data_IF_578132026157
#
_entry.id   IF_578132026157
#
_cell.length_a   1.000
_cell.length_b   1.000
_cell.length_c   1.000
_cell.angle_alpha   90.00
_cell.angle_beta   90.00
_cell.angle_gamma   90.00
#
_symmetry.space_group_name_H-M   'P 1'
#
loop_
_entity.id
_entity.type
_entity.pdbx_description
1 polymer ?
#
# COMPACT_ATOMS: atom_id res chain seq x y z
N UNK A 1 -1.67 -3.28 -6.45
CA UNK A 1 -0.75 -4.20 -6.19
C UNK A 1 -1.91 -5.02 -5.10
N UNK A 2 -1.97 -6.61 -5.10
CA UNK A 2 -2.54 -7.55 -4.32
C UNK A 2 -1.97 -8.63 -3.87
N UNK A 3 -1.62 -9.16 -2.40
CA UNK A 3 -1.24 -10.12 -1.94
C UNK A 3 -2.89 -11.44 -1.87
N UNK A 4 -2.48 -12.54 -2.28
CA UNK A 4 -3.58 -13.56 -2.34
C UNK A 4 -3.61 -14.20 -1.27
N UNK A 5 -4.24 -14.19 0.10
CA UNK A 5 -4.74 -15.25 0.85
C UNK A 5 -4.92 -16.98 0.54
N UNK A 6 -4.41 -17.93 0.94
CA UNK A 6 -4.11 -19.14 0.75
C UNK A 6 -4.10 -19.62 2.11
N UNK A 7 -5.06 -20.76 1.98
CA UNK A 7 -5.23 -21.38 3.69
C UNK A 7 -4.52 -22.64 3.78
N UNK A 8 -3.67 -22.83 2.44
CA UNK A 8 -2.69 -24.09 2.77
C UNK A 8 -0.98 -23.60 3.01
N UNK A 9 -1.00 -22.26 3.10
CA UNK A 9 0.10 -21.09 3.13
C UNK A 9 0.49 -19.98 3.73
N UNK A 10 1.35 -19.92 4.53
CA UNK A 10 1.96 -19.11 5.38
C UNK A 10 1.72 -17.80 4.61
N UNK A 11 1.37 -16.66 5.09
CA UNK A 11 1.47 -15.48 4.60
C UNK A 11 2.40 -15.07 4.23
N UNK A 12 3.63 -15.34 4.61
CA UNK A 12 4.89 -14.54 4.22
C UNK A 12 5.16 -15.25 2.93
N UNK A 13 4.34 -16.15 2.68
CA UNK A 13 4.79 -16.85 1.10
C UNK A 13 3.17 -17.15 0.31
N UNK A 14 2.58 -15.91 0.37
CA UNK A 14 1.62 -15.57 0.08
C UNK A 14 1.68 -15.45 -1.09
N UNK A 15 0.65 -15.58 -2.88
CA UNK A 15 1.31 -15.30 -3.91
C UNK A 15 1.03 -13.55 -4.15
N UNK A 16 1.82 -12.69 -5.03
CA UNK A 16 1.44 -11.68 -5.06
C UNK A 16 0.71 -11.32 -6.84
N UNK A 17 -0.31 -10.72 -6.71
CA UNK A 17 -0.79 -10.73 -7.96
C UNK A 17 -1.43 -9.12 -8.47
N UNK A 18 -1.77 -9.01 -9.68
CA UNK A 18 -2.50 -7.89 -10.42
C UNK A 18 -4.19 -8.23 -10.39
N UNK A 19 -4.99 -7.74 -10.13
CA UNK A 19 -6.64 -7.80 -10.40
C UNK A 19 -6.45 -7.24 -11.90
N UNK A 20 -6.88 -8.11 -12.93
CA UNK A 20 -7.47 -8.05 -14.08
C UNK A 20 -8.90 -8.04 -14.39
N UNK A 21 -9.70 -8.83 -13.65
CA UNK A 21 -11.30 -8.38 -13.80
C UNK A 21 -11.65 -8.29 -12.89
N UNK A 22 -13.02 -8.13 -12.28
CA UNK A 22 -13.90 -8.19 -11.58
C UNK A 22 -15.11 -8.94 -11.87
N UNK A 23 -16.13 -9.78 -10.86
CA UNK A 23 -16.93 -10.62 -11.07
C UNK A 23 -18.16 -9.79 -9.70
N UNK A 24 -18.80 -9.02 -10.57
CA UNK A 24 -19.89 -8.51 -9.44
C UNK A 24 -21.22 -9.21 -9.27
N UNK A 25 -21.63 -9.70 -8.07
CA UNK A 25 -22.85 -9.84 -7.71
C UNK A 25 -24.51 -9.17 -8.42
N UNK A 26 -25.88 -9.79 -8.17
CA UNK A 26 -26.79 -9.18 -8.65
C UNK A 26 -27.10 -7.68 -8.35
N UNK A 27 -26.55 -7.70 -6.83
CA UNK A 27 -26.05 -6.10 -6.45
C UNK A 27 -24.95 -5.32 -6.72
N UNK A 28 -24.24 -5.57 -7.44
CA UNK A 28 -23.02 -4.68 -8.29
C UNK A 28 -22.11 -5.20 -7.49
N UNK A 29 -22.20 -5.56 -6.02
CA UNK A 29 -20.84 -6.04 -5.02
C UNK A 29 -19.81 -7.09 -5.72
N UNK A 30 -18.59 -6.48 -6.13
CA UNK A 30 -17.48 -7.61 -6.38
C UNK A 30 -17.33 -8.33 -5.56
N UNK A 31 -17.37 -9.93 -5.44
CA UNK A 31 -17.25 -10.79 -4.44
C UNK A 31 -16.39 -11.69 -5.51
N UNK A 32 -15.42 -12.07 -6.24
CA UNK A 32 -14.20 -12.41 -6.91
C UNK A 32 -13.67 -11.55 -8.20
N UNK A 33 -12.35 -11.89 -8.18
CA UNK A 33 -11.96 -11.61 -8.92
C UNK A 33 -11.09 -12.35 -9.78
N UNK A 34 -10.32 -11.91 -10.56
CA UNK A 34 -9.49 -12.99 -12.03
C UNK A 34 -8.40 -11.95 -11.42
N UNK A 35 -6.82 -12.57 -11.37
CA UNK A 35 -5.72 -11.74 -10.99
C UNK A 35 -4.36 -12.94 -11.60
N UNK A 36 -3.87 -12.01 -12.13
CA UNK A 36 -2.46 -12.32 -12.65
C UNK A 36 -1.47 -12.19 -11.93
N UNK A 37 -0.91 -13.56 -12.05
CA UNK A 37 0.48 -13.52 -10.52
C UNK A 37 1.36 -14.19 -12.13
N UNK A 38 2.85 -13.87 -11.60
CA UNK A 38 3.76 -14.12 -12.29
C UNK A 38 3.80 -15.78 -12.65
N UNK A 39 3.10 -16.12 -12.30
CA UNK A 39 3.08 -17.82 -12.96
C UNK A 39 1.70 -18.38 -13.93
N UNK A 40 0.98 -17.40 -13.30
CA UNK A 40 -0.99 -17.87 -13.77
C UNK A 40 -1.91 -16.67 -13.35
N UNK A 41 -2.76 -16.98 -14.26
CA UNK A 41 -4.01 -16.39 -13.69
C UNK A 41 -5.20 -17.53 -13.08
N UNK A 42 -5.55 -16.80 -12.27
CA UNK A 42 -6.36 -17.47 -10.84
C UNK A 42 -7.23 -16.18 -10.73
N UNK A 43 -8.80 -17.29 -10.54
CA UNK A 43 -10.12 -16.50 -9.73
C UNK A 43 -9.93 -16.78 -7.97
N UNK A 44 -9.86 -15.71 -7.33
CA UNK A 44 -9.98 -15.68 -5.67
C UNK A 44 -11.31 -14.63 -5.16
N UNK A 45 -12.19 -14.85 -3.99
CA UNK A 45 -13.31 -14.58 -3.54
C UNK A 45 -12.43 -12.59 -3.22
N UNK A 46 -12.95 -12.08 -3.31
CA UNK A 46 -12.48 -10.35 -2.98
C UNK A 46 -12.01 -10.20 -1.53
N UNK A 47 -12.28 -11.23 -0.33
CA UNK A 47 -12.14 -11.44 0.54
C UNK A 47 -10.96 -11.97 1.03
N UNK A 48 -10.23 -12.75 -0.05
CA UNK A 48 -8.98 -13.58 0.32
C UNK A 48 -8.09 -12.33 -0.41
N UNK A 49 -8.12 -11.40 -0.60
CA UNK A 49 -7.63 -10.09 -1.69
C UNK A 49 -6.97 -9.13 -0.51
N UNK A 50 -5.48 -8.77 -0.45
CA UNK A 50 -5.31 -7.53 0.27
C UNK A 50 -4.47 -6.66 -0.63
N UNK A 51 -4.71 -5.43 -0.54
CA UNK A 51 -4.48 -4.59 -1.02
C UNK A 51 -3.01 -4.29 -0.90
N UNK A 52 -2.21 -3.56 -1.31
CA UNK A 52 -0.56 -3.71 -0.94
C UNK A 52 -0.60 -1.66 -1.47
N UNK A 53 -0.09 -1.34 -0.02
CA UNK A 53 0.54 0.23 -0.07
C UNK A 53 1.67 0.22 -0.57
N UNK A 54 2.34 0.91 -1.77
CA UNK A 54 3.45 0.90 -2.75
C UNK A 54 4.85 1.25 -1.21
N UNK A 55 6.07 0.61 -1.57
CA UNK A 55 6.89 1.05 0.11
C UNK A 55 7.47 2.51 -0.73
N UNK A 56 7.81 3.05 0.41
CA UNK A 56 8.38 4.10 0.28
C UNK A 56 9.87 4.20 0.23
N UNK A 57 10.46 4.66 -0.60
CA UNK A 57 11.81 4.91 -1.29
C UNK A 57 12.30 5.57 -0.08
N UNK A 58 12.86 5.29 0.70
CA UNK A 58 14.10 6.45 1.66
C UNK A 58 15.46 6.42 0.48
N UNK A 59 14.94 7.49 -0.32
CA UNK A 59 16.20 8.24 -1.00
C UNK A 59 16.97 8.62 0.33
N UNK A 60 18.58 8.58 0.72
CA UNK A 60 19.05 8.81 2.27
C UNK A 60 19.35 10.49 2.04
N UNK A 61 18.82 11.25 1.15
CA UNK A 61 18.18 12.85 1.58
C UNK A 61 17.02 13.00 1.72
N UNK A 62 16.86 13.66 3.01
CA UNK A 62 15.21 14.01 3.63
C UNK A 62 15.19 13.88 5.46
N UNK A 63 16.36 13.84 5.73
CA UNK A 63 16.51 14.15 7.67
C UNK A 63 17.27 15.32 8.21
N UNK A 64 17.66 15.96 7.53
CA UNK A 64 18.40 17.10 7.54
C UNK A 64 17.86 17.82 8.10
N UNK A 65 17.74 18.37 9.12
CA UNK A 65 16.72 19.55 10.06
C UNK A 65 16.94 20.96 8.84
N UNK A 66 15.89 21.53 8.96
CA UNK A 66 15.88 22.48 8.12
C UNK A 66 16.87 23.69 8.76
N UNK A 67 17.77 24.26 8.07
CA UNK A 67 18.28 25.80 8.68
C UNK A 67 17.47 26.10 9.51
N UNK A 68 17.41 26.38 11.05
CA UNK A 68 16.62 27.14 12.07
C UNK A 68 16.08 28.67 11.29
N UNK A 69 15.05 28.92 11.34
CA UNK A 69 14.37 30.17 11.48
C UNK A 69 15.30 30.88 12.56
N UNK A 70 15.24 31.80 11.67
CA UNK A 70 16.45 33.16 11.87
C UNK A 70 15.60 33.52 12.93
N UNK A 71 15.94 33.15 14.16
CA UNK A 71 15.41 34.33 15.64
C UNK A 71 15.64 35.71 15.37
N UNK A 72 15.52 36.71 14.44
CA UNK A 72 15.50 37.90 15.10
C UNK A 72 14.45 38.43 15.84
N UNK A 73 15.17 39.01 16.81
CA UNK A 73 14.90 40.57 17.69
C UNK A 73 13.37 40.21 18.45
N UNK A 74 13.94 39.75 19.78
CA UNK A 74 12.83 40.55 20.84
C UNK A 74 13.51 41.31 21.83
N UNK A 75 14.96 42.09 21.51
CA UNK A 75 15.14 42.73 22.77
C UNK A 75 15.20 44.33 22.31
N UNK A 76 13.68 44.31 23.35
CA UNK A 76 12.65 45.62 23.46
C UNK A 76 12.36 45.73 24.24
N UNK A 77 12.62 45.49 25.78
CA UNK A 77 12.33 46.13 27.04
C UNK A 77 13.17 45.86 28.01
N UNK A 78 12.72 46.95 28.94
CA UNK A 78 13.38 47.04 30.23
C UNK A 78 15.33 48.16 29.97
N UNK A 79 15.35 49.22 29.28
CA UNK A 79 15.34 50.52 30.85
C UNK A 79 14.66 51.65 30.58
#
# INVERSE_FOLDING_TARGET
LVLILEDSRPRTRCPLGVVIQLFPGQDGVSRAAQILTSTSEITRPVAKLVVLEPARIIDGEGNSPSPGEDVTDVTARFR
#
